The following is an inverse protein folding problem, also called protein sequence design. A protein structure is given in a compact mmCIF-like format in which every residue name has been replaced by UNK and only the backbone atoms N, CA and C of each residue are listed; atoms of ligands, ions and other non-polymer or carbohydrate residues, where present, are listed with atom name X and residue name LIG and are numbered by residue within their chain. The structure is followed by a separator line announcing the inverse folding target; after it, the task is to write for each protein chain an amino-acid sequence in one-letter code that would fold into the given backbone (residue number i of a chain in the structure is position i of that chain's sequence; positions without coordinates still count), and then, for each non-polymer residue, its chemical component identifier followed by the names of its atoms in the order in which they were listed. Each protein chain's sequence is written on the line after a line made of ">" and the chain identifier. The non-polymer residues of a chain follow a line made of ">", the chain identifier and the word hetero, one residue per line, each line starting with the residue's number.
data_IF_015411232756
#
_entry.id   IF_015411232756
#
_cell.length_a   1.000
_cell.length_b   1.000
_cell.length_c   1.000
_cell.angle_alpha   90.00
_cell.angle_beta   90.00
_cell.angle_gamma   90.00
#
_symmetry.space_group_name_H-M   'P 1'
#
loop_
_entity.id
_entity.type
_entity.pdbx_description
1 polymer ?
#
# COMPACT_ATOMS: atom_id res chain seq x y z
N UNK A 1 -10.61 0.88 21.01
CA UNK A 1 -10.57 -0.58 20.22
C UNK A 1 -10.55 -0.24 18.64
N UNK A 2 -9.32 -0.16 18.24
CA UNK A 2 -8.99 0.23 16.59
C UNK A 2 -8.80 -1.31 16.22
N UNK A 3 -10.24 -1.40 15.24
CA UNK A 3 -10.83 -2.30 14.58
C UNK A 3 -9.39 -2.55 12.82
N UNK A 4 -8.54 -3.47 13.41
CA UNK A 4 -7.77 -3.49 12.29
C UNK A 4 -8.41 -4.19 11.25
N UNK A 5 -8.64 -3.23 10.00
CA UNK A 5 -9.27 -3.75 8.68
C UNK A 5 -8.39 -4.35 8.25
N UNK A 6 -8.70 -5.66 7.84
CA UNK A 6 -7.41 -6.87 7.00
C UNK A 6 -6.68 -6.07 6.08
N UNK A 7 -7.40 -4.99 5.45
CA UNK A 7 -6.54 -3.99 4.49
C UNK A 7 -5.59 -3.28 5.20
N UNK A 8 -5.02 -3.13 6.38
CA UNK A 8 -3.69 -2.88 7.04
C UNK A 8 -2.67 -2.97 6.51
N UNK A 9 -1.80 -1.68 6.26
CA UNK A 9 -0.11 -1.79 6.19
C UNK A 9 0.28 -2.07 7.65
N UNK A 10 0.86 -2.86 7.86
CA UNK A 10 2.17 -2.51 8.93
C UNK A 10 3.08 -2.89 8.89
N UNK A 11 3.81 -2.15 7.81
CA UNK A 11 5.38 -2.70 7.27
C UNK A 11 6.82 -2.05 8.37
N UNK A 12 6.51 -1.63 9.05
CA UNK A 12 7.14 -0.73 10.47
C UNK A 12 6.63 -1.08 12.03
N UNK A 13 5.57 -1.73 11.92
CA UNK A 13 4.71 -1.76 12.88
C UNK A 13 3.83 -0.26 13.32
N UNK A 14 3.88 0.26 12.16
CA UNK A 14 3.10 1.60 12.49
C UNK A 14 1.74 1.07 11.38
N UNK A 15 0.48 1.27 11.77
CA UNK A 15 -0.98 0.95 11.44
C UNK A 15 -1.10 1.76 10.29
N UNK A 16 -0.91 1.65 8.85
CA UNK A 16 -1.16 2.70 7.69
C UNK A 16 -2.81 1.92 6.98
N UNK A 17 -3.78 2.74 7.00
CA UNK A 17 -5.03 2.27 6.87
C UNK A 17 -5.25 3.50 4.94
N UNK A 18 -5.20 2.65 4.38
CA UNK A 18 -5.70 3.09 2.89
C UNK A 18 -6.98 2.73 2.82
N UNK A 19 -7.72 3.92 2.05
CA UNK A 19 -9.06 3.31 1.75
C UNK A 19 -8.43 3.03 0.33
N UNK A 20 -8.77 1.48 0.27
CA UNK A 20 -8.55 1.08 -1.40
C UNK A 20 -9.45 0.89 -1.93
N UNK A 21 -11.28 1.13 -1.23
CA UNK A 21 -12.25 1.68 -2.15
C UNK A 21 -12.50 2.65 -2.92
N UNK A 22 -12.17 3.86 -2.23
CA UNK A 22 -12.15 4.72 -2.78
C UNK A 22 -10.75 4.71 -4.85
N UNK A 23 -9.74 3.79 -3.84
CA UNK A 23 -8.48 3.76 -4.70
C UNK A 23 -9.15 3.38 -6.54
N UNK A 24 -9.80 4.17 -7.34
CA UNK A 24 -10.23 4.00 -8.56
C UNK A 24 -8.66 3.40 -9.60
N UNK A 25 -8.97 2.89 -10.68
CA UNK A 25 -8.34 3.01 -12.08
C UNK A 25 -7.45 3.62 -12.20
N UNK A 26 -6.28 3.88 -12.41
CA UNK A 26 -5.24 4.96 -12.89
C UNK A 26 -4.82 5.68 -11.72
N UNK A 27 -5.59 5.80 -10.12
CA UNK A 27 -4.89 6.38 -8.80
C UNK A 27 -3.80 5.82 -8.82
N UNK A 28 -2.74 6.77 -8.03
CA UNK A 28 -1.78 5.98 -7.71
C UNK A 28 -1.91 6.64 -5.70
N UNK A 29 -1.40 5.74 -5.10
CA UNK A 29 -1.19 5.83 -3.48
C UNK A 29 0.01 5.91 -3.12
N UNK A 30 0.60 7.18 -2.20
CA UNK A 30 2.09 6.91 -1.83
C UNK A 30 1.60 5.95 -0.13
N UNK A 31 2.61 5.34 0.30
CA UNK A 31 2.86 4.89 1.63
C UNK A 31 3.85 5.13 2.42
N UNK A 32 4.30 5.80 2.98
CA UNK A 32 5.77 6.47 3.83
C UNK A 32 5.89 5.54 4.67
N UNK A 33 7.32 4.99 4.15
CA UNK A 33 7.39 3.57 5.00
C UNK A 33 8.78 3.33 4.96
N UNK A 34 9.68 3.05 6.04
CA UNK A 34 10.83 2.83 5.90
C UNK A 34 11.40 1.18 5.79
N UNK A 35 10.27 0.43 5.85
CA UNK A 35 10.46 -1.30 5.05
C UNK A 35 9.67 -1.45 3.96
N UNK A 36 10.26 -0.79 3.18
CA UNK A 36 9.68 -0.96 1.63
C UNK A 36 9.62 -2.09 1.17
N UNK A 37 10.04 -3.48 1.43
CA UNK A 37 10.45 -4.88 1.06
C UNK A 37 8.50 -5.36 1.98
N UNK A 38 8.62 -5.29 2.86
CA UNK A 38 7.60 -5.93 3.78
C UNK A 38 6.44 -4.97 2.99
N UNK A 39 6.51 -3.45 2.94
CA UNK A 39 5.06 -3.04 2.55
C UNK A 39 4.66 -3.62 1.21
N UNK A 40 5.64 -3.71 0.03
CA UNK A 40 5.19 -4.13 -0.85
C UNK A 40 4.77 -5.45 -0.99
N UNK A 41 5.21 -5.93 -0.56
CA UNK A 41 4.93 -7.67 -0.25
C UNK A 41 3.49 -7.62 0.22
N UNK A 42 3.14 -6.90 1.66
CA UNK A 42 1.94 -6.55 1.96
C UNK A 42 1.02 -6.33 1.06
N UNK A 43 1.45 -4.74 0.66
CA UNK A 43 0.19 -4.43 -0.64
C UNK A 43 0.19 -5.52 -2.10
N UNK A 44 1.29 -6.15 -2.00
CA UNK A 44 0.66 -7.03 -2.85
C UNK A 44 -0.04 -8.32 -2.95
N UNK A 45 0.08 -8.57 -1.66
CA UNK A 45 -0.99 -9.41 -1.02
C UNK A 45 -2.28 -9.09 -0.51
N UNK A 46 -2.54 -8.23 -0.59
CA UNK A 46 -3.92 -7.29 -0.43
C UNK A 46 -4.31 -7.13 -1.77
N UNK A 47 -3.64 -6.44 -2.53
CA UNK A 47 -4.43 -6.49 -3.37
C UNK A 47 -4.56 -7.15 -4.96
N UNK A 48 -3.64 -8.22 -5.00
CA UNK A 48 -3.76 -9.45 -5.90
C UNK A 48 -4.20 -10.34 -5.49
N UNK A 49 -3.94 -11.22 -3.71
CA UNK A 49 -4.77 -12.29 -3.59
C UNK A 49 -6.31 -11.89 -3.24
N UNK A 50 -6.61 -10.83 -2.17
CA UNK A 50 -7.77 -10.93 -1.91
C UNK A 50 -9.18 -10.12 -2.87
N UNK A 51 -7.90 -8.86 -3.99
CA UNK A 51 -9.24 -7.91 -4.49
C UNK A 51 -9.40 -8.49 -5.62
N UNK A 52 -7.82 -9.15 -6.22
CA UNK A 52 -7.06 -9.97 -7.77
C UNK A 52 -7.34 -7.92 -8.35
N UNK A 53 -6.90 -7.23 -8.09
CA UNK A 53 -6.56 -5.89 -8.82
C UNK A 53 -4.80 -5.93 -9.29
N UNK A 54 -4.57 -5.66 -10.39
CA UNK A 54 -3.09 -5.05 -10.87
C UNK A 54 -2.72 -4.10 -10.48
N UNK A 55 -1.98 -4.24 -9.82
CA UNK A 55 -1.06 -3.05 -9.19
C UNK A 55 0.35 -3.06 -9.51
N UNK A 56 0.78 -1.85 -9.18
CA UNK A 56 2.35 -1.92 -9.85
C UNK A 56 2.77 -0.50 -8.68
N UNK A 57 4.02 -1.73 -7.90
CA UNK A 57 4.41 -1.28 -6.55
C UNK A 57 6.03 -0.85 -6.70
N UNK A 58 6.21 1.11 -6.80
CA UNK A 58 7.36 1.09 -6.74
C UNK A 58 7.97 1.75 -5.74
N UNK A 59 9.32 1.79 -4.87
CA UNK A 59 9.91 2.09 -3.85
C UNK A 59 10.47 3.39 -4.32
N UNK A 60 9.49 4.71 -3.99
CA UNK A 60 10.61 6.29 -3.97
C UNK A 60 10.56 6.58 -3.01
N UNK A 61 11.98 7.56 -2.95
CA UNK A 61 11.67 8.50 -1.92
C UNK A 61 11.38 9.73 -2.32
N UNK A 62 10.47 10.30 -1.64
CA UNK A 62 9.94 11.62 -1.85
C UNK A 62 9.81 12.62 -0.84
N UNK A 63 10.44 13.56 -0.68
CA UNK A 63 10.37 14.85 0.37
C UNK A 63 11.07 14.20 1.70
N UNK A 64 12.69 13.66 1.49
CA UNK A 64 12.53 13.09 2.69
C UNK A 64 12.55 11.92 3.22
N UNK A 65 10.90 11.69 2.97
CA UNK A 65 10.49 10.05 3.18
C UNK A 65 10.34 9.29 2.21
N UNK A 66 11.15 8.16 2.80
CA UNK A 66 11.59 6.92 1.70
C UNK A 66 9.49 6.52 2.34
N UNK A 67 9.39 5.59 0.93
CA UNK A 67 8.29 5.10 1.30
C UNK A 67 7.58 4.11 -0.34
N UNK A 68 6.70 3.16 -0.63
CA UNK A 68 6.12 2.85 -1.79
C UNK A 68 5.02 3.51 -2.68
N UNK A 69 5.28 3.81 -3.77
CA UNK A 69 4.32 4.31 -4.43
C UNK A 69 3.30 3.31 -4.94
N UNK A 70 2.04 3.05 -5.07
CA UNK A 70 1.28 1.69 -5.51
C UNK A 70 0.42 2.64 -6.40
N UNK A 71 0.05 2.17 -8.26
CA UNK A 71 -0.87 2.50 -8.71
C UNK A 71 -1.48 1.21 -9.17
N UNK A 72 -2.90 1.65 -9.16
CA UNK A 72 -4.04 0.37 -9.63
C UNK A 72 -3.96 1.18 -11.25
N UNK A 73 -3.69 -0.22 -11.73
CA UNK A 73 -3.68 -0.29 -12.93
C UNK A 73 -5.06 -1.06 -13.72
N UNK A 74 -5.74 -1.70 -13.22
CA UNK A 74 -6.70 -2.84 -13.30
C UNK A 74 -7.21 -3.24 -12.45
#
# INVERSE_FOLDING_TARGET
>A
MSVVKLDDLTPDGVHIVVDWGAMVIGSSVFIPCVNTDKATQQVKTICIERKGWDIVAKTRVESSLLGVRVWRIL
#
